data_IF_661064874151
#
_entry.id   IF_661064874151
#
_cell.length_a   1.000
_cell.length_b   1.000
_cell.length_c   1.000
_cell.angle_alpha   90.00
_cell.angle_beta   90.00
_cell.angle_gamma   90.00
#
_symmetry.space_group_name_H-M   'P 1'
#
loop_
_entity.id
_entity.type
_entity.pdbx_description
1 polymer ?
#
# COMPACT_ATOMS: atom_id res chain seq x y z
N UNK A 1 -2.43 17.29 -5.81
CA UNK A 1 -3.99 17.04 -5.14
C UNK A 1 -4.04 16.87 -3.93
N UNK A 2 -5.09 17.00 -3.28
CA UNK A 2 -5.72 16.76 -1.92
C UNK A 2 -6.57 15.63 -2.42
N UNK A 3 -6.48 14.71 -2.12
CA UNK A 3 -7.99 13.43 -2.48
C UNK A 3 -8.23 13.53 -0.89
N UNK A 4 -10.03 13.42 -0.68
CA UNK A 4 -10.52 13.40 0.19
C UNK A 4 -10.00 11.89 0.62
N UNK A 5 -10.06 10.96 0.15
CA UNK A 5 -9.60 9.27 0.12
C UNK A 5 -9.05 8.83 -0.57
N UNK A 6 -7.70 8.18 -0.58
CA UNK A 6 -6.89 7.59 -1.57
C UNK A 6 -7.60 6.23 -1.27
N UNK A 7 -7.85 5.32 -2.74
CA UNK A 7 -8.41 3.82 -2.82
C UNK A 7 -7.16 3.25 -3.44
N UNK A 8 -6.59 2.03 -3.11
CA UNK A 8 -5.80 1.34 -3.29
C UNK A 8 -5.92 0.34 -3.26
N UNK A 9 -6.18 -0.06 -4.34
CA UNK A 9 -6.07 -2.07 -4.79
C UNK A 9 -4.31 -2.73 -4.79
N UNK A 10 -4.45 -3.69 -3.86
CA UNK A 10 -3.47 -4.47 -3.33
C UNK A 10 -2.39 -5.39 -4.51
N UNK A 11 -3.14 -5.55 -5.22
CA UNK A 11 -2.91 -6.31 -6.89
C UNK A 11 -2.04 -6.10 -7.15
N UNK A 12 -0.72 -6.52 -6.68
CA UNK A 12 0.56 -6.50 -8.13
C UNK A 12 1.45 -5.49 -7.51
N UNK A 13 1.07 -4.96 -6.28
CA UNK A 13 1.52 -3.90 -5.16
C UNK A 13 3.12 -4.83 -4.48
N UNK A 14 4.31 -4.55 -4.39
CA UNK A 14 4.77 -5.20 -3.49
C UNK A 14 4.90 -4.48 -1.51
N UNK A 15 4.78 -5.33 -0.78
CA UNK A 15 4.41 -5.04 0.57
C UNK A 15 5.28 -3.52 0.83
N UNK A 16 6.75 -3.92 0.48
CA UNK A 16 7.58 -3.17 1.23
C UNK A 16 7.73 -0.92 0.62
N UNK A 17 7.30 -1.18 -0.85
CA UNK A 17 7.28 0.16 -1.48
C UNK A 17 5.85 0.25 -1.43
N UNK A 18 4.38 -0.27 -1.29
CA UNK A 18 3.43 0.14 -0.70
C UNK A 18 3.23 0.77 0.40
N UNK A 19 4.18 -0.10 1.76
CA UNK A 19 3.70 0.63 2.97
C UNK A 19 4.72 2.12 2.49
N UNK A 20 5.95 2.03 2.47
CA UNK A 20 6.61 3.40 2.01
C UNK A 20 6.28 4.54 1.70
N UNK A 21 5.09 4.37 0.42
CA UNK A 21 4.06 5.34 -0.48
C UNK A 21 3.15 5.61 1.14
N UNK A 22 2.54 4.90 1.47
CA UNK A 22 1.64 5.09 2.43
C UNK A 22 2.02 6.00 3.47
N UNK A 23 3.02 5.51 3.93
CA UNK A 23 3.67 6.58 5.54
C UNK A 23 3.46 7.83 4.72
N UNK A 24 4.31 8.19 4.05
CA UNK A 24 4.99 9.21 3.34
C UNK A 24 3.05 10.41 3.17
N UNK A 25 2.16 9.44 2.50
CA UNK A 25 0.87 10.31 2.60
C UNK A 25 0.05 10.20 3.90
N UNK A 26 0.00 9.37 4.90
CA UNK A 26 0.23 9.51 5.98
C UNK A 26 0.25 10.53 7.23
N UNK A 27 1.96 10.67 6.57
CA UNK A 27 2.12 11.97 7.72
C UNK A 27 1.72 13.11 6.91
N UNK A 28 1.38 13.36 5.65
CA UNK A 28 0.25 14.14 4.93
C UNK A 28 -1.14 14.67 5.60
N UNK A 29 -1.40 13.74 6.38
CA UNK A 29 -2.84 13.22 6.77
C UNK A 29 -3.84 13.31 5.74
N UNK A 30 -3.00 12.16 4.83
CA UNK A 30 -3.90 11.62 3.75
C UNK A 30 -4.70 10.43 4.02
N UNK A 31 -6.27 10.44 3.71
CA UNK A 31 -6.58 9.02 4.81
C UNK A 31 -6.85 8.05 3.39
N UNK A 32 -6.10 7.09 3.63
CA UNK A 32 -5.83 5.66 2.74
C UNK A 32 -6.75 4.73 3.01
N UNK A 33 -7.35 3.76 2.07
CA UNK A 33 -7.99 2.46 2.26
C UNK A 33 -7.30 1.71 1.24
N UNK A 34 -7.23 0.46 1.60
CA UNK A 34 -6.05 -0.53 0.71
C UNK A 34 -6.97 -1.85 0.32
N UNK A 35 -7.62 -2.41 -0.86
CA UNK A 35 -8.25 -3.35 -1.04
C UNK A 35 -7.41 -4.62 -1.48
N UNK A 36 -8.27 -5.60 -1.19
CA UNK A 36 -7.48 -7.23 -1.78
C UNK A 36 -6.21 -7.32 -1.20
N UNK A 37 -5.67 -6.92 0.34
CA UNK A 37 -4.82 -6.99 0.72
C UNK A 37 -4.07 -8.39 0.83
N UNK A 38 -4.48 -9.76 0.48
CA UNK A 38 -4.51 -10.61 0.41
C UNK A 38 -3.41 -11.00 -1.09
N UNK A 39 -3.96 -10.37 -2.32
CA UNK A 39 -3.15 -9.80 -3.53
C UNK A 39 -1.70 -8.93 -3.78
N UNK A 40 -1.01 -8.38 -2.24
CA UNK A 40 -0.07 -7.92 -2.20
C UNK A 40 1.12 -8.67 -2.07
N UNK A 41 2.21 -8.31 -3.34
CA UNK A 41 3.12 -9.33 -3.57
C UNK A 41 4.36 -9.13 -2.06
N UNK A 42 5.17 -9.91 -1.59
CA UNK A 42 6.27 -9.63 -0.68
C UNK A 42 7.54 -10.20 -1.80
N UNK A 43 8.49 -9.58 -1.20
CA UNK A 43 9.98 -9.46 -1.81
C UNK A 43 10.35 -10.53 -1.16
N UNK A 44 10.74 -11.64 -1.40
CA UNK A 44 11.87 -13.06 -0.46
C UNK A 44 11.19 -14.16 -1.11
N UNK A 45 12.76 -15.10 -0.88
CA UNK A 45 12.38 -16.72 -0.87
C UNK A 45 11.14 -16.75 -0.17
N UNK A 46 10.50 -17.69 -0.79
CA UNK A 46 9.57 -18.22 1.17
C UNK A 46 10.75 -19.18 0.79
N UNK A 47 11.41 -19.29 1.62
CA UNK A 47 11.83 -20.26 2.56
C UNK A 47 10.90 -21.31 3.43
N UNK A 48 10.74 -22.34 3.27
CA UNK A 48 9.79 -23.35 3.40
C UNK A 48 9.96 -23.67 5.31
#
# INVERSE_FOLDING_TARGET
MFEKEIVIDGKGHLLGRLASYIVKQLQRRQRIVVLRTELIQQLGNMIP
#
